data_IF_485383486612
#
_entry.id   IF_485383486612
#
_cell.length_a   1.000
_cell.length_b   1.000
_cell.length_c   1.000
_cell.angle_alpha   90.00
_cell.angle_beta   90.00
_cell.angle_gamma   90.00
#
_symmetry.space_group_name_H-M   'P 1'
#
loop_
_entity.id
_entity.type
_entity.pdbx_description
1 polymer ?
#
# COMPACT_ATOMS: atom_id res chain seq x y z
N UNK A 1 -26.25 -43.76 -64.44
CA UNK A 1 -24.92 -42.93 -63.86
C UNK A 1 -26.13 -42.18 -62.76
N UNK A 2 -26.01 -42.48 -61.43
CA UNK A 2 -26.87 -42.31 -60.03
C UNK A 2 -26.14 -40.79 -59.92
N UNK A 3 -26.73 -39.85 -59.36
CA UNK A 3 -26.84 -38.42 -59.03
C UNK A 3 -26.35 -38.94 -57.14
N UNK A 4 -24.99 -38.41 -57.18
CA UNK A 4 -24.67 -38.94 -55.83
C UNK A 4 -25.38 -37.44 -54.91
N UNK A 5 -26.08 -38.01 -53.79
CA UNK A 5 -26.53 -37.36 -52.75
C UNK A 5 -25.47 -36.45 -52.04
N UNK A 6 -25.16 -35.23 -52.05
CA UNK A 6 -23.95 -34.69 -51.14
C UNK A 6 -24.48 -33.66 -50.43
N UNK A 7 -25.83 -33.78 -50.08
CA UNK A 7 -26.46 -32.43 -49.21
C UNK A 7 -25.97 -32.51 -47.42
N UNK A 8 -26.09 -34.04 -46.77
CA UNK A 8 -25.86 -33.84 -45.32
C UNK A 8 -24.42 -33.40 -44.82
N UNK A 9 -23.41 -33.72 -45.51
CA UNK A 9 -22.10 -33.35 -45.01
C UNK A 9 -21.81 -31.73 -45.44
N UNK A 10 -22.23 -31.23 -46.29
CA UNK A 10 -21.98 -29.55 -46.50
C UNK A 10 -22.73 -28.84 -45.60
N UNK A 11 -23.73 -29.25 -45.12
CA UNK A 11 -24.96 -28.61 -44.29
C UNK A 11 -24.31 -28.84 -42.81
N UNK A 12 -23.68 -29.82 -42.77
CA UNK A 12 -22.51 -29.87 -40.97
C UNK A 12 -21.61 -29.11 -41.12
N UNK A 13 -20.84 -29.10 -42.11
CA UNK A 13 -19.42 -27.98 -42.16
C UNK A 13 -20.48 -26.65 -42.18
N UNK A 14 -21.44 -26.43 -42.77
CA UNK A 14 -22.12 -24.78 -42.64
C UNK A 14 -22.13 -24.68 -41.10
N UNK A 15 -22.75 -25.62 -40.64
CA UNK A 15 -23.54 -25.18 -39.16
C UNK A 15 -22.29 -25.03 -38.34
N UNK A 16 -21.19 -26.26 -38.76
CA UNK A 16 -20.22 -25.80 -37.70
C UNK A 16 -19.22 -24.22 -37.67
N UNK A 17 -19.35 -23.95 -39.09
CA UNK A 17 -18.66 -22.56 -39.35
C UNK A 17 -19.15 -21.75 -38.81
N UNK A 18 -20.66 -21.41 -38.79
CA UNK A 18 -21.85 -20.78 -38.48
C UNK A 18 -21.59 -20.16 -36.94
N UNK A 19 -21.24 -21.41 -35.64
CA UNK A 19 -21.11 -21.63 -34.69
C UNK A 19 -19.87 -21.52 -34.07
N UNK A 20 -19.00 -21.24 -34.39
CA UNK A 20 -17.33 -20.63 -34.44
C UNK A 20 -17.45 -19.08 -34.25
N UNK A 21 -18.27 -18.81 -35.15
CA UNK A 21 -18.62 -16.92 -35.67
C UNK A 21 -19.10 -16.25 -34.14
N UNK A 22 -19.45 -16.85 -33.30
CA UNK A 22 -20.73 -16.66 -32.40
C UNK A 22 -19.73 -16.29 -30.61
N UNK A 23 -18.43 -16.81 -30.75
CA UNK A 23 -17.76 -16.47 -29.37
C UNK A 23 -16.49 -15.40 -29.68
N UNK A 24 -16.90 -14.36 -30.39
CA UNK A 24 -15.91 -13.59 -30.90
C UNK A 24 -16.05 -12.12 -30.04
N UNK A 25 -17.10 -12.20 -29.82
CA UNK A 25 -16.98 -10.43 -29.48
C UNK A 25 -17.91 -10.02 -28.61
N UNK A 26 -18.13 -10.90 -27.14
CA UNK A 26 -18.83 -10.08 -26.23
C UNK A 26 -17.97 -9.96 -24.90
N UNK A 27 -17.10 -9.73 -24.45
CA UNK A 27 -16.18 -9.74 -23.43
C UNK A 27 -15.21 -8.39 -23.11
N UNK A 28 -15.86 -7.63 -24.51
CA UNK A 28 -14.70 -6.19 -24.32
C UNK A 28 -15.21 -5.46 -22.81
N UNK A 29 -15.96 -5.26 -22.56
CA UNK A 29 -16.23 -4.89 -20.92
C UNK A 29 -15.51 -5.42 -19.71
N UNK A 30 -15.11 -7.07 -20.26
CA UNK A 30 -14.61 -7.88 -19.26
C UNK A 30 -13.37 -7.75 -19.15
N UNK A 31 -12.46 -7.68 -20.49
CA UNK A 31 -11.44 -7.43 -20.53
C UNK A 31 -11.13 -6.00 -20.46
N UNK A 32 -11.91 -4.75 -20.44
CA UNK A 32 -11.48 -3.50 -20.23
C UNK A 32 -11.59 -3.59 -18.60
N UNK A 33 -12.83 -4.49 -17.90
CA UNK A 33 -12.80 -4.17 -16.09
C UNK A 33 -11.65 -5.36 -16.10
N UNK A 34 -10.83 -6.44 -16.51
CA UNK A 34 -9.63 -6.89 -16.13
C UNK A 34 -8.65 -5.82 -16.04
N UNK A 35 -8.48 -5.08 -17.45
CA UNK A 35 -6.87 -4.13 -17.52
C UNK A 35 -7.19 -3.37 -16.45
N UNK A 36 -8.45 -2.62 -15.80
CA UNK A 36 -8.60 -1.84 -15.21
C UNK A 36 -8.15 -2.23 -13.77
N UNK A 37 -8.74 -3.80 -13.39
CA UNK A 37 -7.98 -4.13 -11.98
C UNK A 37 -6.51 -4.72 -12.12
N UNK A 38 -6.70 -4.61 -12.52
CA UNK A 38 -4.58 -5.23 -13.01
C UNK A 38 -4.04 -3.73 -12.90
N UNK A 39 -4.61 -2.86 -13.42
CA UNK A 39 -3.73 -1.51 -13.43
C UNK A 39 -3.84 -1.16 -11.79
N UNK A 40 -5.21 -0.95 -11.13
CA UNK A 40 -5.52 -0.60 -10.12
C UNK A 40 -4.82 -1.89 -8.35
N UNK A 41 -4.49 -2.79 -9.67
CA UNK A 41 -3.48 -3.75 -8.43
C UNK A 41 -2.04 -3.52 -8.51
N UNK A 42 -1.37 -2.88 -9.99
CA UNK A 42 -0.15 -2.68 -10.47
C UNK A 42 0.25 -1.44 -9.08
N UNK A 43 -0.60 -0.15 -9.14
CA UNK A 43 -0.67 0.77 -8.77
C UNK A 43 -0.33 0.53 -7.03
N UNK A 44 -1.64 -0.24 -6.80
CA UNK A 44 -1.40 -0.90 -4.82
C UNK A 44 -0.09 -1.47 -4.94
N UNK A 45 0.13 -2.25 -5.32
CA UNK A 45 1.82 -3.10 -5.94
C UNK A 45 2.79 -1.72 -5.35
N UNK A 46 3.04 -0.78 -6.26
CA UNK A 46 3.56 0.22 -6.09
C UNK A 46 4.06 1.05 -5.03
N UNK A 47 2.45 1.39 -4.46
CA UNK A 47 2.59 2.09 -3.31
C UNK A 47 2.89 1.18 -2.15
N UNK A 48 2.74 0.49 -2.23
CA UNK A 48 2.86 -0.88 -0.94
C UNK A 48 4.58 -1.00 -1.08
N UNK A 49 5.03 -1.06 -2.60
CA UNK A 49 7.04 -1.15 -2.31
C UNK A 49 7.46 0.34 -1.63
N UNK A 50 6.92 1.16 -2.43
CA UNK A 50 7.26 2.42 -1.79
C UNK A 50 7.19 3.07 0.03
N UNK A 51 5.68 2.42 0.38
CA UNK A 51 5.95 2.47 1.47
C UNK A 51 6.86 1.37 2.53
N UNK A 52 7.07 0.48 1.82
CA UNK A 52 8.46 -0.61 2.59
C UNK A 52 9.25 0.49 2.67
N UNK A 53 10.13 1.42 2.15
CA UNK A 53 10.84 2.06 1.46
C UNK A 53 10.59 3.17 3.18
N UNK A 54 10.00 3.11 3.59
CA UNK A 54 10.02 4.64 4.96
C UNK A 54 10.85 3.86 6.11
N UNK A 55 11.89 5.41 5.84
CA UNK A 55 13.14 5.04 6.96
C UNK A 55 12.14 4.28 8.45
N UNK A 56 12.86 3.50 9.55
CA UNK A 56 12.50 3.63 10.55
C UNK A 56 12.85 4.64 11.22
N UNK A 57 11.90 5.46 12.79
CA UNK A 57 12.15 6.39 12.92
C UNK A 57 12.84 6.07 14.05
N UNK A 58 14.09 6.57 14.64
CA UNK A 58 15.31 6.79 15.92
C UNK A 58 14.39 6.09 16.68
N UNK A 59 15.22 4.88 17.34
CA UNK A 59 14.36 3.52 18.15
C UNK A 59 14.07 4.48 19.89
N UNK A 60 14.64 5.74 19.80
CA UNK A 60 14.61 6.18 21.40
C UNK A 60 13.10 7.13 21.56
N UNK A 61 12.64 7.58 20.05
CA UNK A 61 11.40 8.08 19.77
C UNK A 61 10.55 7.43 20.43
N UNK A 62 10.30 6.00 20.53
CA UNK A 62 9.04 5.52 21.14
C UNK A 62 9.06 5.24 22.73
N UNK A 63 10.30 6.07 23.11
CA UNK A 63 10.68 5.56 24.41
C UNK A 63 10.53 6.39 25.27
N UNK A 64 9.52 6.03 26.79
CA UNK A 64 9.22 7.05 27.91
C UNK A 64 10.45 7.96 29.13
N UNK A 65 10.07 9.03 29.27
CA UNK A 65 11.48 9.57 30.22
C UNK A 65 10.78 9.16 31.89
N UNK A 66 11.33 9.25 32.33
CA UNK A 66 11.47 9.07 34.37
C UNK A 66 12.05 10.11 35.02
N UNK A 67 11.13 11.05 35.70
CA UNK A 67 11.72 11.69 37.05
C UNK A 67 13.00 11.17 37.20
N UNK A 68 12.53 9.94 37.73
CA UNK A 68 13.10 9.16 38.95
C UNK A 68 13.36 9.98 40.24
N UNK A 69 11.97 10.98 40.25
CA UNK A 69 11.58 11.27 41.84
C UNK A 69 11.44 9.65 42.61
N UNK A 70 11.33 9.62 43.98
CA UNK A 70 11.07 8.96 44.89
C UNK A 70 10.52 9.04 46.16
N UNK A 71 9.85 8.50 46.80
CA UNK A 71 9.08 8.72 47.79
C UNK A 71 10.33 9.11 48.90
N UNK A 72 10.02 10.40 49.63
CA UNK A 72 10.48 10.81 50.84
C UNK A 72 11.83 12.23 49.47
N UNK A 73 11.70 11.90 48.73
CA UNK A 73 12.76 12.91 48.23
C UNK A 73 12.61 14.50 49.01
N UNK A 74 13.48 15.38 49.06
CA UNK A 74 13.07 16.63 49.34
C UNK A 74 12.80 17.47 48.04
N UNK A 75 11.66 18.53 48.68
CA UNK A 75 11.05 19.17 47.64
C UNK A 75 11.97 19.63 46.02
N UNK A 76 12.72 20.16 47.01
CA UNK A 76 13.63 21.10 45.66
C UNK A 76 14.54 19.56 44.87
N UNK A 77 15.18 18.70 45.47
CA UNK A 77 15.80 17.71 44.92
C UNK A 77 14.69 16.96 43.84
N UNK A 78 13.83 16.40 44.08
CA UNK A 78 12.40 16.27 43.17
C UNK A 78 12.35 17.18 41.59
N UNK A 79 11.82 18.60 41.85
CA UNK A 79 12.22 19.68 41.27
C UNK A 79 13.51 19.38 40.34
N UNK A 80 14.17 19.53 40.50
CA UNK A 80 15.37 19.27 40.12
C UNK A 80 15.67 17.80 39.12
N UNK A 81 15.11 16.56 39.63
CA UNK A 81 14.87 15.78 39.21
C UNK A 81 14.12 15.83 38.03
N UNK A 82 13.00 16.43 38.06
CA UNK A 82 12.12 16.33 37.05
C UNK A 82 12.14 17.30 36.37
N UNK A 83 13.10 18.70 36.68
CA UNK A 83 13.16 19.64 35.33
C UNK A 83 14.25 19.16 34.39
N UNK A 84 15.38 18.05 35.00
CA UNK A 84 16.02 17.01 34.23
C UNK A 84 15.65 16.63 33.24
N UNK A 85 14.69 15.91 33.56
CA UNK A 85 13.71 14.27 32.76
C UNK A 85 13.14 15.14 31.90
N UNK A 86 12.70 16.60 32.30
CA UNK A 86 11.74 17.34 31.34
C UNK A 86 12.25 17.98 30.05
N UNK A 87 13.59 18.56 30.50
CA UNK A 87 14.70 18.61 29.41
C UNK A 87 15.26 17.67 28.34
N UNK A 88 15.43 15.97 29.16
CA UNK A 88 15.74 14.87 28.16
C UNK A 88 14.63 15.26 27.17
N UNK A 89 13.43 15.26 27.64
CA UNK A 89 12.19 14.61 26.52
C UNK A 89 12.15 15.56 25.93
N UNK A 90 11.95 16.64 26.06
CA UNK A 90 12.13 17.79 25.67
C UNK A 90 12.93 18.21 24.23
N UNK A 91 14.27 17.41 24.61
CA UNK A 91 15.26 17.85 23.57
C UNK A 91 14.92 16.30 22.65
N UNK A 92 14.50 15.07 22.93
CA UNK A 92 14.05 14.15 22.11
C UNK A 92 12.64 14.32 21.22
N UNK A 93 12.07 15.40 21.97
CA UNK A 93 10.81 15.54 20.99
C UNK A 93 11.39 16.14 19.80
N UNK A 94 11.95 17.26 19.97
CA UNK A 94 12.88 18.04 18.92
C UNK A 94 13.34 17.21 17.55
N UNK A 95 14.11 15.95 18.10
CA UNK A 95 14.89 15.47 17.39
C UNK A 95 14.20 14.45 16.47
N UNK A 96 12.96 13.64 17.39
CA UNK A 96 12.03 13.02 16.59
C UNK A 96 11.49 13.80 15.78
N UNK A 97 10.46 14.97 16.10
CA UNK A 97 9.98 16.04 15.24
C UNK A 97 10.79 16.74 14.15
N UNK A 98 11.94 17.12 14.56
CA UNK A 98 12.67 17.19 12.99
C UNK A 98 13.08 16.03 12.04
N UNK A 99 13.13 14.86 12.75
CA UNK A 99 12.76 13.55 11.72
C UNK A 99 11.92 13.67 11.17
N UNK A 100 10.42 13.42 11.53
CA UNK A 100 9.36 13.19 11.29
C UNK A 100 9.12 14.76 9.81
N UNK A 101 9.34 16.17 9.87
CA UNK A 101 9.47 16.86 9.19
C UNK A 101 10.50 16.58 8.16
N UNK A 102 11.54 16.03 7.85
CA UNK A 102 12.38 15.63 7.08
C UNK A 102 11.76 14.82 6.18
N UNK A 103 11.05 13.81 6.87
CA UNK A 103 10.88 12.54 6.42
C UNK A 103 9.35 13.34 5.18
N UNK A 104 8.51 14.26 5.53
CA UNK A 104 7.40 14.69 5.18
C UNK A 104 7.57 15.55 4.32
N UNK A 105 8.95 16.66 3.81
CA UNK A 105 9.37 17.48 3.16
C UNK A 105 9.74 16.09 1.74
N UNK A 106 10.23 14.84 2.38
CA UNK A 106 10.74 14.04 1.50
C UNK A 106 9.43 13.43 0.42
N UNK A 107 8.55 13.56 0.99
CA UNK A 107 7.43 13.17 0.46
C UNK A 107 6.31 14.44 -0.62
N UNK A 108 7.03 15.50 -0.69
CA UNK A 108 6.59 16.67 -1.08
C UNK A 108 5.21 17.42 -0.55
N UNK A 109 5.00 17.29 1.00
CA UNK A 109 3.40 17.47 1.57
C UNK A 109 4.28 18.59 2.47
N UNK A 110 4.11 19.72 1.71
CA UNK A 110 4.62 20.95 2.65
C UNK A 110 3.29 21.46 3.05
#
# INVERSE_FOLDING_TARGET
MISKNSGPRYLALLLISLSLTGCATGDRARLSAAKQAEATAQATRNALQEAAKVPDKPADCRSTERSGVKLNDRLDIALVKTDRALSRANARIARCWAWDETYRKGLGND
#
